data_IF_642872285820
#
_entry.id   IF_642872285820
#
_cell.length_a   1.000
_cell.length_b   1.000
_cell.length_c   1.000
_cell.angle_alpha   90.00
_cell.angle_beta   90.00
_cell.angle_gamma   90.00
#
_symmetry.space_group_name_H-M   'P 1'
#
loop_
_entity.id
_entity.type
_entity.pdbx_description
1 polymer ?
#
# COMPACT_ATOMS: atom_id res chain seq x y z
N UNK A 1 32.09 54.12 37.97
CA UNK A 1 31.53 52.98 39.14
C UNK A 1 30.06 52.18 38.65
N UNK A 2 29.22 53.05 38.01
CA UNK A 2 28.07 52.49 36.94
C UNK A 2 28.35 51.11 36.40
N UNK A 3 29.42 51.20 35.79
CA UNK A 3 29.73 49.28 35.05
C UNK A 3 30.21 48.47 35.64
N UNK A 4 30.81 48.51 37.01
CA UNK A 4 31.11 47.42 37.86
C UNK A 4 29.98 47.04 38.38
N UNK A 5 28.84 47.72 38.98
CA UNK A 5 27.54 47.65 39.41
C UNK A 5 26.16 46.66 38.45
N UNK A 6 26.92 47.28 36.58
CA UNK A 6 26.08 46.42 36.09
C UNK A 6 26.14 45.39 35.55
N UNK A 7 27.62 44.93 36.03
CA UNK A 7 28.35 43.53 35.90
C UNK A 7 27.86 42.79 36.90
N UNK A 8 27.94 43.15 37.97
CA UNK A 8 27.69 42.34 39.45
C UNK A 8 25.88 42.35 39.39
N UNK A 9 25.26 42.81 38.82
CA UNK A 9 23.99 42.35 38.40
C UNK A 9 23.07 41.51 37.14
N UNK A 10 24.20 41.90 36.56
CA UNK A 10 24.15 40.53 35.41
C UNK A 10 25.11 39.11 35.99
N UNK A 11 25.54 39.56 36.77
CA UNK A 11 26.02 37.89 36.58
C UNK A 11 25.24 37.33 38.42
N UNK A 12 24.40 38.04 39.45
CA UNK A 12 23.52 37.70 40.22
C UNK A 12 22.02 37.14 39.39
N UNK A 13 22.02 37.94 38.31
CA UNK A 13 20.86 37.54 37.62
C UNK A 13 21.10 35.99 36.87
N UNK A 14 22.12 35.78 36.52
CA UNK A 14 22.46 34.67 35.80
C UNK A 14 22.44 33.33 36.63
N UNK A 15 22.87 33.57 38.38
CA UNK A 15 23.43 32.96 39.14
C UNK A 15 21.49 32.53 39.87
N UNK A 16 21.00 33.14 39.48
CA UNK A 16 19.38 33.11 39.82
C UNK A 16 18.58 32.37 38.89
N UNK A 17 18.71 32.77 37.73
CA UNK A 17 18.14 31.97 36.42
C UNK A 17 18.61 30.79 36.69
N UNK A 18 20.01 30.10 36.98
CA UNK A 18 20.54 28.76 36.61
C UNK A 18 20.13 28.20 38.01
N UNK A 19 19.78 28.53 38.89
CA UNK A 19 19.10 28.54 40.75
C UNK A 19 17.40 27.56 39.94
N UNK A 20 16.94 28.79 39.41
CA UNK A 20 15.68 28.60 39.16
C UNK A 20 15.50 27.17 38.18
N UNK A 21 16.30 27.29 37.02
CA UNK A 21 16.17 26.33 36.33
C UNK A 21 16.78 24.95 37.29
N UNK A 22 17.40 24.94 37.95
CA UNK A 22 18.12 24.41 38.88
C UNK A 22 17.08 23.33 39.73
N UNK A 23 15.62 24.09 40.48
CA UNK A 23 14.98 23.78 41.13
C UNK A 23 13.74 23.40 40.10
N UNK A 24 13.77 23.56 39.37
CA UNK A 24 12.69 23.07 38.01
C UNK A 24 13.18 21.56 37.52
N UNK A 25 14.91 21.62 37.26
CA UNK A 25 14.87 20.28 36.74
C UNK A 25 14.85 19.32 38.05
N UNK A 26 15.03 19.79 39.47
CA UNK A 26 14.56 18.63 40.28
C UNK A 26 12.98 18.25 40.49
N UNK A 27 12.22 19.30 40.47
CA UNK A 27 11.14 19.09 40.64
C UNK A 27 10.19 18.06 39.60
N UNK A 28 11.09 17.82 38.21
CA UNK A 28 10.66 17.03 37.42
C UNK A 28 11.19 15.38 37.66
N UNK A 29 10.99 14.80 39.00
CA UNK A 29 11.02 13.44 39.29
C UNK A 29 10.63 12.51 39.32
N UNK A 30 11.10 11.13 38.71
CA UNK A 30 10.26 9.93 38.90
C UNK A 30 10.83 8.99 40.15
N UNK A 31 9.09 8.14 41.15
CA UNK A 31 9.61 7.90 41.71
C UNK A 31 10.88 6.48 41.77
N UNK A 32 11.61 6.18 41.01
CA UNK A 32 12.37 5.10 40.96
C UNK A 32 13.79 5.82 41.35
N UNK A 33 14.51 6.74 41.36
CA UNK A 33 15.41 7.46 41.51
C UNK A 33 15.96 7.80 43.11
N UNK A 34 15.30 7.33 43.94
CA UNK A 34 15.30 7.61 45.57
C UNK A 34 16.50 7.32 45.98
N UNK A 35 17.44 6.80 45.40
CA UNK A 35 18.54 6.03 46.58
C UNK A 35 19.68 7.38 46.81
N UNK A 36 19.79 8.38 45.81
CA UNK A 36 20.69 9.44 46.13
C UNK A 36 19.88 10.71 47.06
N UNK A 37 19.25 10.70 47.40
CA UNK A 37 18.08 11.83 48.10
C UNK A 37 18.33 11.91 49.73
N UNK A 38 19.18 10.43 50.51
CA UNK A 38 19.25 10.94 51.50
C UNK A 38 20.85 11.01 51.40
N UNK A 39 21.66 11.12 51.31
CA UNK A 39 23.45 11.72 51.06
C UNK A 39 23.28 13.21 51.92
N UNK A 40 22.40 14.14 51.52
CA UNK A 40 22.34 15.71 51.74
C UNK A 40 21.76 15.79 52.73
N UNK A 41 21.06 14.72 53.34
CA UNK A 41 20.22 15.21 54.88
C UNK A 41 20.69 15.75 55.89
N UNK A 42 22.00 14.44 56.07
CA UNK A 42 23.35 15.08 57.43
C UNK A 42 23.66 16.58 57.00
N UNK A 43 24.45 16.83 55.97
CA UNK A 43 24.95 17.97 56.15
C UNK A 43 24.00 19.11 55.92
N UNK A 44 22.90 19.22 55.54
CA UNK A 44 21.51 19.97 55.42
C UNK A 44 21.24 20.30 56.98
N UNK A 45 21.33 19.37 57.71
CA UNK A 45 20.61 19.38 59.36
C UNK A 45 21.68 20.28 59.35
N UNK A 46 22.67 19.71 59.85
CA UNK A 46 23.76 20.45 60.49
C UNK A 46 23.88 22.11 59.69
N UNK A 47 23.86 21.73 58.73
CA UNK A 47 23.49 23.48 58.65
C UNK A 47 22.67 24.58 59.20
N UNK A 48 21.41 23.74 59.20
CA UNK A 48 20.28 23.64 60.19
C UNK A 48 20.23 24.18 61.40
N UNK A 49 20.80 24.08 62.34
CA UNK A 49 21.20 23.76 63.24
C UNK A 49 22.47 24.09 63.77
N UNK A 50 23.47 24.82 62.91
CA UNK A 50 24.44 25.62 62.94
C UNK A 50 23.84 27.37 62.66
N UNK A 51 22.97 27.29 61.97
CA UNK A 51 22.27 28.68 61.95
C UNK A 51 21.29 29.10 62.69
N UNK A 52 20.52 27.79 62.74
CA UNK A 52 19.33 28.53 64.01
C UNK A 52 19.71 28.47 65.67
N UNK A 53 20.78 27.73 65.99
CA UNK A 53 21.08 27.33 67.31
C UNK A 53 22.35 27.98 67.97
N UNK A 54 23.43 28.53 66.68
CA UNK A 54 24.65 28.68 66.94
C UNK A 54 24.65 30.60 66.47
N UNK A 55 24.45 30.82 65.18
CA UNK A 55 24.16 31.95 64.40
C UNK A 55 23.03 32.97 65.38
N UNK A 56 22.17 31.96 65.83
CA UNK A 56 20.83 32.84 66.19
C UNK A 56 20.03 33.60 64.89
N UNK A 57 20.15 32.87 64.16
CA UNK A 57 19.26 33.23 62.80
C UNK A 57 17.49 32.38 62.96
N UNK A 58 16.87 33.49 62.69
CA UNK A 58 15.52 32.84 62.58
C UNK A 58 15.02 31.97 61.83
N UNK A 59 14.33 30.73 62.20
CA UNK A 59 14.22 29.42 62.19
C UNK A 59 14.10 29.63 60.76
N UNK A 60 13.08 30.02 59.99
CA UNK A 60 13.04 30.26 58.00
C UNK A 60 14.07 30.71 57.59
N UNK A 61 15.24 31.35 57.70
CA UNK A 61 16.45 31.62 57.09
C UNK A 61 16.90 30.30 57.76
N UNK A 62 17.34 29.89 58.54
CA UNK A 62 17.94 28.59 58.66
C UNK A 62 17.56 27.52 57.58
N UNK A 63 16.21 27.23 57.48
CA UNK A 63 15.42 26.48 56.69
C UNK A 63 15.98 26.32 55.41
N UNK A 64 15.75 27.83 54.77
CA UNK A 64 15.50 27.73 53.17
C UNK A 64 17.28 27.39 53.36
N UNK A 65 18.22 27.90 53.81
CA UNK A 65 19.76 28.01 53.81
C UNK A 65 20.01 26.31 53.48
N UNK A 66 19.29 25.45 54.71
CA UNK A 66 19.86 24.02 54.93
C UNK A 66 18.77 23.37 53.43
N UNK A 67 17.43 23.86 52.94
CA UNK A 67 16.76 23.40 51.65
C UNK A 67 17.32 23.36 50.50
N UNK A 68 18.13 25.00 50.76
CA UNK A 68 19.25 25.03 49.19
C UNK A 68 20.46 24.20 49.27
N UNK A 69 20.87 23.27 50.17
CA UNK A 69 21.65 22.99 50.38
C UNK A 69 21.51 21.35 49.66
N UNK A 70 20.68 20.93 50.72
CA UNK A 70 20.19 20.11 49.95
C UNK A 70 19.73 19.24 48.36
N UNK A 71 18.69 20.56 48.17
CA UNK A 71 18.50 20.41 46.52
C UNK A 71 19.96 20.10 45.86
N UNK A 72 20.85 21.27 46.21
CA UNK A 72 22.15 20.84 45.36
C UNK A 72 22.95 19.96 45.27
N UNK A 73 23.07 19.30 46.95
CA UNK A 73 23.39 18.19 47.11
C UNK A 73 22.77 16.87 46.31
N UNK A 74 21.60 16.92 46.16
CA UNK A 74 20.75 16.02 45.70
C UNK A 74 20.78 16.35 44.24
N UNK A 75 21.11 17.35 43.50
CA UNK A 75 21.49 17.61 42.41
C UNK A 75 22.85 17.09 41.90
N UNK A 76 23.67 17.60 42.27
CA UNK A 76 25.16 16.91 41.89
C UNK A 76 25.12 15.26 42.26
N UNK A 77 24.56 14.55 43.26
CA UNK A 77 24.24 13.39 43.33
C UNK A 77 23.75 12.95 42.13
N UNK A 78 22.59 12.82 41.55
CA UNK A 78 21.86 13.08 40.54
C UNK A 78 22.40 13.22 39.36
N UNK A 79 23.45 13.80 38.87
CA UNK A 79 24.18 13.85 37.75
C UNK A 79 25.51 13.06 37.98
N UNK A 80 26.15 12.50 39.28
CA UNK A 80 26.97 11.78 39.20
C UNK A 80 26.66 10.00 38.73
N UNK A 81 25.33 10.09 39.03
CA UNK A 81 25.01 8.65 39.13
C UNK A 81 24.50 8.71 37.56
N UNK A 82 23.68 9.61 37.01
CA UNK A 82 23.40 9.92 35.29
C UNK A 82 24.69 9.74 34.32
N UNK A 83 25.67 10.18 34.89
CA UNK A 83 27.13 9.73 34.27
C UNK A 83 27.42 7.89 34.61
N UNK A 84 27.31 7.70 35.58
CA UNK A 84 27.53 6.45 35.84
C UNK A 84 26.43 5.58 35.09
N UNK A 85 25.11 5.77 34.51
CA UNK A 85 24.41 5.40 33.45
C UNK A 85 24.84 5.24 32.18
N UNK A 86 24.54 6.61 32.07
CA UNK A 86 25.83 6.76 30.64
C UNK A 86 26.87 5.88 29.69
N UNK A 87 27.73 6.07 30.57
CA UNK A 87 28.76 5.38 31.11
C UNK A 87 28.83 3.59 30.46
N UNK A 88 27.69 3.11 31.61
CA UNK A 88 27.40 2.04 31.91
C UNK A 88 26.85 1.30 30.33
N UNK A 89 25.62 2.00 29.66
CA UNK A 89 25.35 1.76 28.94
C UNK A 89 25.22 2.40 27.29
N UNK A 90 26.23 3.05 27.20
CA UNK A 90 27.48 3.66 26.45
C UNK A 90 27.37 2.43 25.17
N UNK A 91 27.14 2.76 23.47
CA UNK A 91 28.18 2.25 22.25
C UNK A 91 29.96 2.57 22.57
N UNK A 92 30.47 1.38 21.94
CA UNK A 92 31.83 1.88 21.30
C UNK A 92 32.26 3.33 20.63
N UNK A 93 31.40 3.62 19.82
CA UNK A 93 31.36 4.48 19.27
C UNK A 93 31.34 6.09 20.22
N UNK A 94 30.23 5.87 21.19
CA UNK A 94 29.70 7.12 21.65
C UNK A 94 30.65 7.67 22.54
N UNK A 95 31.07 8.79 23.31
CA UNK A 95 31.71 9.71 23.62
C UNK A 95 31.33 9.37 25.20
N UNK A 96 32.49 9.10 26.02
CA UNK A 96 32.70 9.10 27.46
C UNK A 96 32.06 9.96 28.22
N UNK A 97 31.59 10.27 29.24
CA UNK A 97 31.48 11.58 30.38
C UNK A 97 32.31 11.08 31.20
N UNK A 98 32.81 12.26 31.91
CA UNK A 98 33.95 12.56 33.01
C UNK A 98 32.70 11.98 34.32
N UNK A 99 32.52 10.73 34.59
CA UNK A 99 31.99 10.21 35.96
C UNK A 99 32.96 10.61 37.01
N UNK A 100 34.09 10.32 37.02
CA UNK A 100 35.00 10.72 38.25
C UNK A 100 35.04 12.64 38.46
N UNK A 101 35.22 12.94 37.74
CA UNK A 101 35.00 14.03 37.89
C UNK A 101 33.65 14.87 38.57
N UNK A 102 32.88 14.60 38.10
CA UNK A 102 31.49 14.74 38.55
C UNK A 102 31.39 13.74 40.52
N UNK A 103 31.46 13.01 40.21
CA UNK A 103 31.49 12.10 41.53
C UNK A 103 32.79 13.06 42.72
N UNK A 104 33.85 13.57 42.15
CA UNK A 104 34.65 14.16 42.97
C UNK A 104 34.72 15.55 43.53
N UNK A 105 33.66 16.41 42.76
CA UNK A 105 32.66 17.36 42.85
C UNK A 105 31.74 17.85 43.82
N UNK A 106 30.95 16.24 43.46
CA UNK A 106 30.27 16.22 44.19
C UNK A 106 30.58 15.73 46.30
N UNK A 107 31.55 15.62 46.18
CA UNK A 107 32.17 14.57 46.64
C UNK A 107 33.12 16.61 47.89
N UNK A 108 33.73 16.84 47.04
CA UNK A 108 34.26 18.21 47.36
C UNK A 108 32.93 19.27 48.18
N UNK A 109 31.46 19.53 47.28
CA UNK A 109 30.77 20.02 47.77
C UNK A 109 30.75 19.39 49.44
N UNK A 110 29.97 17.88 49.46
CA UNK A 110 29.94 17.63 50.93
C UNK A 110 30.61 17.78 51.93
N UNK A 111 32.06 17.89 51.41
CA UNK A 111 33.38 18.15 52.73
C UNK A 111 33.12 19.45 53.03
N UNK A 112 32.82 20.66 52.23
CA UNK A 112 33.16 21.85 51.75
C UNK A 112 31.51 21.92 52.90
N UNK A 113 30.64 21.79 52.80
CA UNK A 113 29.20 22.21 53.52
C UNK A 113 29.52 21.24 54.55
N UNK A 114 30.04 20.22 55.30
CA UNK A 114 30.15 19.87 56.19
C UNK A 114 31.52 20.70 56.85
N UNK A 115 32.23 20.81 56.70
CA UNK A 115 33.47 22.05 57.09
C UNK A 115 33.14 23.11 57.60
N UNK A 116 31.84 24.20 56.12
CA UNK A 116 31.30 25.37 57.36
C UNK A 116 30.65 25.16 58.14
N UNK A 117 29.63 23.75 58.25
CA UNK A 117 28.68 23.17 59.49
C UNK A 117 29.33 23.47 60.46
N UNK A 118 30.71 22.92 60.89
CA UNK A 118 31.67 22.39 61.55
C UNK A 118 32.79 23.99 62.38
N UNK A 119 32.91 24.48 61.15
CA UNK A 119 32.96 25.74 61.66
C UNK A 119 32.39 27.10 62.34
N UNK A 120 31.00 26.74 61.97
CA UNK A 120 30.15 27.66 62.70
C UNK A 120 29.68 26.78 63.89
N UNK A 121 30.02 25.95 64.16
CA UNK A 121 29.53 25.40 65.51
C UNK A 121 31.03 24.78 66.53
N UNK A 122 32.69 24.57 66.14
CA UNK A 122 33.44 24.98 66.94
C UNK A 122 34.22 25.68 67.07
N UNK A 123 34.71 26.80 65.92
CA UNK A 123 35.58 28.26 65.97
C UNK A 123 34.83 29.45 65.29
N UNK A 124 33.89 29.85 66.32
CA UNK A 124 33.50 31.19 65.83
C UNK A 124 34.19 32.08 65.71
N UNK A 125 35.65 32.63 66.06
CA UNK A 125 36.67 33.01 65.12
C UNK A 125 36.95 32.93 63.97
N UNK A 126 36.53 31.81 63.05
CA UNK A 126 36.87 31.44 61.78
C UNK A 126 35.19 31.94 60.69
N UNK A 127 34.28 32.31 61.63
CA UNK A 127 32.88 32.14 60.72
C UNK A 127 33.56 33.21 59.48
N UNK A 128 34.43 33.97 59.61
CA UNK A 128 34.95 34.44 57.68
C UNK A 128 35.24 33.38 56.82
N UNK A 129 35.83 32.35 57.10
CA UNK A 129 36.05 31.77 55.87
C UNK A 129 34.34 31.20 55.30
N UNK A 130 33.63 31.30 56.12
CA UNK A 130 32.02 31.00 55.28
C UNK A 130 32.17 31.24 53.92
N UNK A 131 32.71 32.82 53.43
CA UNK A 131 32.63 33.41 52.41
C UNK A 131 33.47 32.70 51.16
N UNK A 132 34.83 32.57 51.65
CA UNK A 132 35.39 31.11 50.71
C UNK A 132 35.38 30.45 50.06
N UNK A 133 34.07 29.80 51.43
CA UNK A 133 33.83 28.02 51.05
C UNK A 133 32.42 28.33 50.31
N UNK A 134 31.58 29.50 50.01
CA UNK A 134 30.86 29.30 49.36
C UNK A 134 31.33 29.56 48.03
N UNK A 135 32.17 30.46 47.17
CA UNK A 135 32.65 29.87 46.43
C UNK A 135 33.45 28.35 45.77
N UNK A 136 33.76 28.07 46.74
CA UNK A 136 34.02 26.33 46.42
C UNK A 136 33.13 25.69 46.03
N UNK A 137 31.47 25.86 47.03
CA UNK A 137 30.64 25.47 46.64
C UNK A 137 30.16 25.76 44.96
N UNK A 138 30.09 27.05 44.91
CA UNK A 138 30.26 27.31 43.33
C UNK A 138 30.33 26.76 42.27
N UNK A 139 31.92 26.72 42.43
CA UNK A 139 33.06 25.99 41.51
C UNK A 139 32.38 24.27 41.24
N UNK A 140 31.86 23.94 42.41
CA UNK A 140 31.56 22.06 42.24
C UNK A 140 30.43 22.04 42.09
N UNK A 141 29.56 23.04 42.21
CA UNK A 141 28.05 22.97 41.39
C UNK A 141 28.21 23.54 39.68
N UNK A 142 29.02 24.28 39.63
CA UNK A 142 29.26 25.24 38.16
C UNK A 142 29.89 23.59 37.36
N UNK A 143 30.37 23.20 37.70
CA UNK A 143 31.46 22.07 37.11
C UNK A 143 30.26 20.86 36.88
N UNK A 144 29.41 20.31 37.89
CA UNK A 144 28.40 19.52 37.75
C UNK A 144 27.27 20.02 36.77
N UNK A 145 27.26 21.19 36.66
CA UNK A 145 26.03 22.23 36.14
C UNK A 145 26.55 21.90 34.13
N UNK A 146 28.28 22.26 34.13
CA UNK A 146 28.57 21.66 32.62
C UNK A 146 28.47 20.49 32.24
N UNK A 147 28.83 19.17 33.30
CA UNK A 147 28.81 18.10 32.66
C UNK A 147 27.30 17.52 32.55
N UNK A 148 26.60 18.02 33.61
CA UNK A 148 24.48 17.85 32.98
C UNK A 148 24.50 18.41 31.84
N UNK A 149 24.65 19.73 31.22
CA UNK A 149 24.77 19.69 29.62
C UNK A 149 25.23 19.28 28.86
N UNK A 150 26.45 18.83 29.07
CA UNK A 150 27.46 18.18 27.69
C UNK A 150 26.38 16.85 27.71
N UNK A 151 26.12 16.15 29.04
CA UNK A 151 25.45 15.02 28.96
C UNK A 151 23.88 14.50 28.25
N UNK A 152 23.40 16.17 28.77
CA UNK A 152 21.60 16.00 27.69
C UNK A 152 21.99 16.20 26.24
N UNK A 153 23.11 17.02 25.57
CA UNK A 153 23.57 16.86 24.30
C UNK A 153 23.88 15.63 23.93
N UNK A 154 24.56 14.47 24.41
CA UNK A 154 24.65 13.36 23.89
C UNK A 154 23.77 12.52 24.10
N UNK A 155 22.77 13.22 24.96
CA UNK A 155 21.29 12.18 24.88
C UNK A 155 20.36 12.58 24.07
N UNK A 156 20.69 13.68 23.28
CA UNK A 156 19.54 14.02 22.34
C UNK A 156 20.20 14.04 21.18
N UNK A 157 21.41 13.71 20.98
CA UNK A 157 22.27 12.88 19.57
C UNK A 157 21.88 11.81 19.75
N UNK A 158 21.93 11.02 20.71
CA UNK A 158 21.79 9.46 20.48
C UNK A 158 20.30 9.42 20.29
N UNK A 159 19.17 10.48 20.70
CA UNK A 159 17.74 9.79 20.43
C UNK A 159 17.69 10.63 18.77
N UNK A 160 18.41 11.47 18.87
CA UNK A 160 18.19 11.73 17.07
C UNK A 160 18.69 10.74 16.10
N UNK A 161 20.31 10.40 16.69
CA UNK A 161 20.67 8.90 15.56
C UNK A 161 19.64 7.84 15.82
N UNK A 162 19.15 7.85 16.60
CA UNK A 162 18.18 6.02 16.51
C UNK A 162 16.85 6.73 15.84
N UNK A 163 16.19 7.69 15.98
CA UNK A 163 15.50 8.39 15.42
C UNK A 163 15.62 8.28 13.90
N UNK A 164 16.55 8.97 13.56
CA UNK A 164 17.54 8.47 11.77
C UNK A 164 17.44 7.35 11.15
N UNK A 165 18.09 6.48 12.44
CA UNK A 165 18.35 4.86 11.81
C UNK A 165 16.82 4.27 11.89
N UNK A 166 15.79 4.35 12.71
CA UNK A 166 14.61 3.94 12.29
C UNK A 166 13.51 4.42 11.30
N UNK A 167 14.21 6.08 10.67
CA UNK A 167 13.63 6.12 9.07
C UNK A 167 14.21 5.79 8.16
N UNK A 168 15.22 5.37 8.23
CA UNK A 168 16.27 4.79 7.13
C UNK A 168 16.23 3.24 7.14
N UNK A 169 15.53 2.65 8.10
CA UNK A 169 15.05 1.20 7.96
C UNK A 169 13.57 0.80 7.37
N UNK A 170 12.98 1.94 7.90
CA UNK A 170 11.56 2.04 7.22
C UNK A 170 11.35 2.38 6.01
N UNK A 171 12.62 3.24 5.73
CA UNK A 171 12.53 3.45 3.88
C UNK A 171 13.24 2.36 3.15
N UNK A 172 13.90 1.60 3.89
CA UNK A 172 14.37 0.50 3.19
C UNK A 172 13.32 -0.62 3.06
N UNK A 173 12.87 -0.76 4.09
CA UNK A 173 11.49 -1.78 3.77
C UNK A 173 10.68 -0.77 2.59
N UNK A 174 10.21 -0.01 2.53
CA UNK A 174 9.40 0.66 1.59
C UNK A 174 9.89 0.36 0.33
N UNK A 175 11.38 0.83 0.11
CA UNK A 175 12.15 0.49 -1.03
C UNK A 175 12.36 -1.40 -1.54
N UNK A 176 12.55 -1.89 -0.93
CA UNK A 176 12.01 -3.30 -1.33
C UNK A 176 10.85 -3.63 -1.41
N UNK A 177 9.55 -3.41 -0.87
CA UNK A 177 8.46 -3.21 -1.22
C UNK A 177 8.20 -2.31 -2.57
N UNK A 178 8.64 -1.49 -3.09
CA UNK A 178 8.34 -1.06 -4.16
C UNK A 178 9.42 -1.69 -5.48
N UNK A 179 10.44 -2.23 -5.47
CA UNK A 179 10.80 -3.34 -5.95
C UNK A 179 10.27 -4.23 -6.14
N UNK A 180 9.21 -4.74 -5.06
CA UNK A 180 8.51 -6.63 -5.45
C UNK A 180 7.20 -5.61 -6.27
N UNK A 181 6.95 -4.55 -6.30
CA UNK A 181 6.24 -4.01 -7.21
C UNK A 181 6.07 -3.72 -8.37
N UNK A 182 7.45 -3.72 -9.01
CA UNK A 182 7.93 -3.08 -9.97
C UNK A 182 8.23 -4.22 -10.47
N UNK A 183 8.64 -5.86 -10.08
CA UNK A 183 8.67 -6.89 -10.47
C UNK A 183 7.58 -6.87 -10.65
N UNK A 184 6.25 -7.71 -10.12
CA UNK A 184 5.04 -7.80 -10.38
C UNK A 184 4.81 -7.13 -11.56
N UNK A 185 4.60 -5.89 -11.95
CA UNK A 185 4.33 -4.97 -12.82
C UNK A 185 5.20 -5.69 -14.52
N UNK A 186 6.46 -5.73 -13.98
CA UNK A 186 7.40 -6.44 -15.20
C UNK A 186 6.83 -7.73 -15.72
N UNK A 187 6.61 -8.49 -14.72
CA UNK A 187 5.78 -9.67 -15.60
C UNK A 187 4.35 -9.85 -16.13
N UNK A 188 3.91 -9.12 -15.44
CA UNK A 188 2.15 -8.75 -16.11
C UNK A 188 2.43 -8.09 -17.61
N UNK A 189 3.32 -7.01 -17.47
CA UNK A 189 3.12 -6.51 -18.95
C UNK A 189 4.36 -7.59 -20.08
N UNK A 190 5.33 -8.80 -19.52
CA UNK A 190 5.45 -9.29 -20.44
C UNK A 190 4.98 -10.69 -20.58
N UNK A 191 3.48 -10.74 -19.82
CA UNK A 191 2.61 -11.61 -19.82
C UNK A 191 1.74 -10.82 -21.33
N UNK A 192 1.43 -9.27 -20.85
CA UNK A 192 0.63 -9.09 -22.12
C UNK A 192 1.01 -8.96 -23.02
N UNK A 193 2.33 -8.89 -23.55
CA UNK A 193 3.01 -9.08 -24.43
C UNK A 193 2.80 -10.40 -25.17
N UNK A 194 2.86 -11.10 -24.38
CA UNK A 194 2.83 -12.60 -24.81
C UNK A 194 1.75 -13.15 -25.51
N UNK A 195 0.51 -12.34 -24.71
CA UNK A 195 -0.90 -12.19 -24.77
C UNK A 195 -1.37 -11.79 -26.17
N UNK A 196 -0.64 -9.98 -26.63
CA UNK A 196 -0.57 -9.58 -27.34
C UNK A 196 -0.24 -9.92 -29.07
N UNK A 197 1.14 -10.97 -29.29
CA UNK A 197 1.70 -11.52 -29.63
C UNK A 197 0.74 -13.22 -30.04
N UNK A 198 0.37 -13.82 -29.53
CA UNK A 198 -0.56 -14.92 -29.78
C UNK A 198 -1.76 -14.12 -30.51
N UNK A 199 -2.35 -13.24 -30.43
CA UNK A 199 -3.38 -12.62 -30.97
C UNK A 199 -2.78 -12.14 -32.47
N UNK A 200 -1.87 -11.54 -32.43
CA UNK A 200 -1.23 -11.26 -33.96
C UNK A 200 -1.22 -12.54 -34.70
N UNK A 201 -0.82 -13.87 -33.79
CA UNK A 201 -0.62 -14.88 -34.81
C UNK A 201 -1.87 -15.16 -35.22
N UNK A 202 -2.91 -15.13 -34.20
CA UNK A 202 -4.17 -15.15 -34.59
C UNK A 202 -5.14 -14.88 -35.78
N UNK A 203 -4.76 -13.21 -35.55
CA UNK A 203 -5.37 -12.53 -36.86
C UNK A 203 -4.65 -12.85 -38.21
N UNK A 204 -3.43 -13.66 -38.01
CA UNK A 204 -2.58 -13.91 -39.15
C UNK A 204 -3.16 -15.03 -39.51
N UNK A 205 -3.26 -16.64 -38.88
CA UNK A 205 -4.07 -17.54 -39.41
C UNK A 205 -5.46 -17.13 -40.30
N UNK A 206 -6.02 -16.54 -39.22
CA UNK A 206 -7.32 -15.81 -40.04
C UNK A 206 -7.44 -14.83 -41.35
N UNK A 207 -6.29 -14.15 -41.49
CA UNK A 207 -6.24 -13.63 -42.56
C UNK A 207 -5.47 -14.74 -43.95
N UNK A 208 -5.14 -15.41 -43.42
CA UNK A 208 -4.44 -16.71 -44.46
C UNK A 208 -5.86 -17.60 -45.07
N UNK A 209 -6.61 -18.09 -44.10
CA UNK A 209 -7.86 -18.62 -44.30
C UNK A 209 -8.86 -17.75 -45.27
N UNK A 210 -8.36 -16.58 -44.85
CA UNK A 210 -9.48 -15.41 -45.94
C UNK A 210 -9.32 -15.43 -47.03
N UNK A 211 -7.48 -15.43 -47.17
CA UNK A 211 -7.62 -15.59 -49.02
C UNK A 211 -7.50 -16.65 -49.68
N UNK A 212 -7.22 -18.00 -48.52
CA UNK A 212 -8.11 -19.26 -49.27
C UNK A 212 -9.26 -19.29 -49.61
N UNK A 213 -9.91 -18.59 -48.77
CA UNK A 213 -11.27 -18.81 -49.91
C UNK A 213 -12.22 -17.46 -50.26
N UNK A 214 -11.18 -16.57 -50.82
CA UNK A 214 -11.14 -15.39 -51.81
C UNK A 214 -10.46 -16.20 -53.27
N UNK A 215 -9.63 -17.40 -52.46
CA UNK A 215 -9.54 -18.08 -54.31
C UNK A 215 -10.27 -19.21 -54.62
N UNK A 216 -11.12 -19.98 -53.37
CA UNK A 216 -12.01 -20.50 -53.38
C UNK A 216 -13.04 -19.77 -53.99
N UNK A 217 -13.51 -18.98 -53.38
CA UNK A 217 -14.44 -17.81 -54.29
C UNK A 217 -14.65 -17.77 -55.92
N UNK A 218 -13.15 -17.39 -56.25
CA UNK A 218 -13.06 -16.86 -57.75
C UNK A 218 -12.94 -18.07 -58.31
N UNK A 219 -11.92 -19.62 -58.00
CA UNK A 219 -12.66 -20.81 -58.59
C UNK A 219 -14.17 -21.26 -58.67
N UNK A 220 -14.49 -21.01 -57.86
CA UNK A 220 -16.14 -21.22 -57.88
C UNK A 220 -16.94 -20.11 -59.01
N UNK A 221 -16.44 -19.19 -58.99
CA UNK A 221 -16.99 -17.84 -60.10
C UNK A 221 -16.68 -18.44 -61.76
N UNK A 222 -15.88 -18.83 -61.66
CA UNK A 222 -14.93 -19.66 -63.08
C UNK A 222 -16.16 -20.69 -63.15
N UNK A 223 -16.04 -21.78 -62.66
CA UNK A 223 -16.68 -22.82 -63.02
C UNK A 223 -17.97 -22.77 -63.05
N UNK A 224 -18.82 -21.70 -62.28
CA UNK A 224 -20.09 -21.19 -62.76
C UNK A 224 -19.84 -20.70 -64.02
N UNK A 225 -19.04 -20.06 -63.99
CA UNK A 225 -19.14 -19.21 -65.89
C UNK A 225 -18.78 -20.68 -67.08
N UNK A 226 -17.81 -21.47 -66.55
CA UNK A 226 -17.92 -22.54 -67.26
C UNK A 226 -19.47 -23.30 -67.48
N UNK A 227 -19.91 -23.70 -66.87
CA UNK A 227 -20.87 -24.17 -66.32
C UNK A 227 -22.19 -23.34 -67.28
N UNK A 228 -22.48 -22.48 -66.95
CA UNK A 228 -23.13 -21.36 -67.81
C UNK A 228 -23.30 -21.55 -69.37
N UNK A 229 -21.97 -21.23 -69.50
CA UNK A 229 -21.31 -21.63 -70.68
C UNK A 229 -21.81 -23.22 -71.63
N UNK A 230 -21.55 -23.77 -70.76
CA UNK A 230 -21.62 -25.38 -71.63
C UNK A 230 -22.93 -25.55 -71.20
N UNK A 231 -24.24 -24.97 -70.58
CA UNK A 231 -25.56 -24.75 -70.41
C UNK A 231 -26.14 -24.19 -71.92
N UNK A 232 -25.50 -23.13 -72.19
CA UNK A 232 -25.67 -21.93 -73.22
C UNK A 232 -25.71 -23.45 -74.68
N UNK A 233 -24.68 -23.71 -74.58
CA UNK A 233 -24.17 -24.87 -75.66
C UNK A 233 -24.94 -26.10 -75.67
N UNK A 234 -25.33 -26.31 -74.93
CA UNK A 234 -26.58 -27.69 -74.81
C UNK A 234 -28.05 -27.11 -75.07
N UNK A 235 -28.21 -25.98 -74.93
CA UNK A 235 -29.56 -25.33 -75.23
C UNK A 235 -29.57 -25.11 -76.78
N UNK A 236 -28.49 -24.97 -77.66
CA UNK A 236 -28.49 -25.10 -78.73
C UNK A 236 -28.33 -26.25 -79.71
N UNK A 237 -28.14 -27.15 -79.18
CA UNK A 237 -28.37 -28.90 -79.57
C UNK A 237 -30.09 -29.83 -79.10
N UNK A 238 -30.53 -28.83 -78.56
CA UNK A 238 -31.48 -29.58 -78.18
C UNK A 238 -32.48 -29.63 -79.23
N UNK A 239 -33.18 -30.47 -79.93
CA UNK A 239 -34.39 -30.14 -80.90
C UNK A 239 -35.63 -30.14 -80.39
N UNK A 240 -36.28 -28.56 -80.99
CA UNK A 240 -37.21 -28.04 -81.42
C UNK A 240 -38.48 -29.00 -81.16
N UNK A 241 -38.85 -29.31 -79.63
CA UNK A 241 -39.94 -30.21 -79.48
C UNK A 241 -41.21 -30.13 -80.11
N UNK A 242 -41.68 -30.58 -81.23
CA UNK A 242 -42.73 -30.24 -82.02
C UNK A 242 -43.66 -30.49 -80.99
N UNK A 243 -44.43 -29.68 -81.13
CA UNK A 243 -45.59 -29.69 -80.11
C UNK A 243 -46.71 -30.82 -79.63
N UNK A 244 -46.90 -31.81 -80.15
CA UNK A 244 -47.77 -32.95 -80.35
C UNK A 244 -47.86 -33.87 -78.74
N UNK A 245 -46.26 -33.89 -78.55
CA UNK A 245 -45.37 -35.19 -77.41
C UNK A 245 -46.21 -34.34 -75.97
N UNK A 246 -46.40 -32.53 -76.17
CA UNK A 246 -46.46 -32.24 -74.77
C UNK A 246 -48.09 -32.59 -74.46
N UNK A 247 -48.92 -32.57 -75.66
CA UNK A 247 -50.41 -32.76 -74.99
C UNK A 247 -50.73 -34.81 -75.06
N UNK A 248 -49.71 -35.01 -75.12
CA UNK A 248 -49.93 -37.15 -75.12
C UNK A 248 -49.51 -37.01 -73.67
N UNK A 249 -48.16 -36.51 -73.24
CA UNK A 249 -47.95 -36.77 -72.05
C UNK A 249 -48.59 -35.82 -70.98
N UNK A 250 -49.66 -34.88 -70.97
CA UNK A 250 -50.33 -34.13 -70.14
C UNK A 250 -51.49 -35.22 -70.14
N UNK A 251 -52.21 -36.06 -71.51
CA UNK A 251 -53.46 -36.67 -71.10
C UNK A 251 -52.50 -37.89 -70.39
N UNK A 252 -51.67 -38.99 -70.20
CA UNK A 252 -51.36 -39.45 -69.37
C UNK A 252 -50.88 -39.39 -67.95
N UNK A 253 -50.58 -38.67 -67.50
CA UNK A 253 -50.18 -37.62 -66.09
C UNK A 253 -51.69 -37.54 -65.55
N UNK A 254 -52.77 -36.68 -66.97
CA UNK A 254 -54.01 -36.55 -65.72
C UNK A 254 -54.90 -37.54 -66.36
N UNK A 255 -54.51 -39.10 -66.78
CA UNK A 255 -55.36 -39.65 -66.28
C UNK A 255 -54.98 -40.50 -65.60
N UNK A 256 -53.57 -40.65 -65.28
CA UNK A 256 -53.07 -41.20 -64.07
C UNK A 256 -53.34 -40.70 -62.63
N UNK A 257 -53.06 -39.27 -62.27
CA UNK A 257 -53.39 -38.51 -61.50
C UNK A 257 -55.09 -38.87 -61.30
N UNK A 258 -56.37 -38.86 -61.86
CA UNK A 258 -57.29 -39.11 -61.72
C UNK A 258 -57.96 -40.79 -61.57
N UNK A 259 -57.45 -41.87 -62.21
CA UNK A 259 -57.32 -42.84 -61.45
C UNK A 259 -57.19 -42.96 -60.21
N UNK A 260 -55.98 -42.40 -59.80
CA UNK A 260 -55.57 -42.35 -58.36
C UNK A 260 -56.75 -41.78 -57.29
N UNK A 261 -57.48 -41.07 -58.00
CA UNK A 261 -58.65 -40.41 -57.01
C UNK A 261 -58.39 -38.49 -56.90
N UNK A 262 -57.08 -38.19 -57.25
CA UNK A 262 -56.39 -37.12 -57.02
C UNK A 262 -56.55 -36.02 -57.68
N UNK A 263 -56.54 -34.37 -57.12
CA UNK A 263 -56.59 -33.43 -58.56
C UNK A 263 -55.39 -33.19 -58.18
N UNK A 264 -54.60 -32.45 -59.10
CA UNK A 264 -53.56 -31.83 -59.84
C UNK A 264 -53.71 -30.56 -59.77
N UNK A 265 -52.81 -29.22 -59.54
CA UNK A 265 -52.89 -27.86 -59.80
C UNK A 265 -52.45 -27.88 -61.30
N UNK A 266 -53.08 -26.85 -62.11
CA UNK A 266 -52.27 -26.97 -63.65
C UNK A 266 -51.06 -26.14 -63.26
N UNK A 267 -50.53 -25.31 -62.06
CA UNK A 267 -49.03 -24.92 -62.21
C UNK A 267 -48.09 -26.28 -61.63
N UNK A 268 -48.82 -27.08 -60.90
CA UNK A 268 -48.00 -28.45 -60.64
C UNK A 268 -48.00 -29.65 -62.25
N UNK A 269 -49.08 -29.38 -62.90
CA UNK A 269 -48.72 -30.07 -63.95
C UNK A 269 -47.73 -29.24 -65.31
N UNK A 270 -48.13 -27.85 -65.06
CA UNK A 270 -46.89 -27.61 -65.87
C UNK A 270 -45.21 -27.98 -64.96
N UNK A 271 -45.30 -27.60 -64.22
CA UNK A 271 -43.93 -28.44 -63.58
C UNK A 271 -43.43 -29.92 -63.67
N UNK A 272 -44.21 -30.53 -63.88
CA UNK A 272 -44.25 -31.92 -64.17
C UNK A 272 -44.10 -32.14 -66.27
N UNK A 273 -44.28 -31.24 -66.63
CA UNK A 273 -44.41 -31.31 -67.91
C UNK A 273 -43.12 -30.52 -68.31
N UNK A 274 -42.09 -30.24 -67.43
CA UNK A 274 -41.29 -29.09 -67.61
C UNK A 274 -41.28 -27.77 -68.11
N UNK A 275 -42.70 -27.30 -68.09
CA UNK A 275 -43.12 -26.07 -69.31
C UNK A 275 -43.71 -25.03 -68.08
N UNK A 276 -44.24 -24.24 -68.47
CA UNK A 276 -44.56 -22.72 -67.78
C UNK A 276 -45.76 -23.60 -67.20
N UNK A 277 -46.70 -22.53 -65.91
CA UNK A 277 -47.37 -22.61 -65.08
C UNK A 277 -49.31 -22.40 -66.48
N UNK A 278 -48.73 -21.52 -66.59
CA UNK A 278 -49.53 -20.95 -68.05
C UNK A 278 -50.08 -22.32 -68.67
N UNK A 279 -49.69 -22.58 -69.30
CA UNK A 279 -49.07 -23.95 -70.31
C UNK A 279 -49.98 -24.90 -69.27
N UNK A 280 -49.46 -25.47 -68.60
CA UNK A 280 -50.06 -26.39 -67.49
C UNK A 280 -51.55 -26.51 -67.11
N UNK A 281 -52.14 -25.06 -66.86
CA UNK A 281 -53.32 -24.25 -66.68
C UNK A 281 -53.93 -25.02 -68.13
N UNK A 282 -53.54 -24.64 -68.92
CA UNK A 282 -54.34 -24.53 -69.91
C UNK A 282 -54.54 -26.11 -70.76
N UNK A 283 -53.81 -26.71 -70.69
CA UNK A 283 -53.45 -28.19 -70.89
C UNK A 283 -54.73 -29.21 -69.72
N UNK A 284 -54.55 -28.26 -68.88
CA UNK A 284 -55.36 -29.18 -67.80
C UNK A 284 -56.82 -28.96 -68.62
N UNK A 285 -56.95 -27.88 -68.23
CA UNK A 285 -58.89 -27.40 -68.70
C UNK A 285 -58.83 -27.92 -70.20
N UNK A 286 -58.00 -28.30 -70.82
CA UNK A 286 -58.32 -28.30 -72.32
C UNK A 286 -58.58 -30.54 -71.99
N UNK A 287 -57.51 -30.65 -71.47
CA UNK A 287 -57.58 -32.46 -71.62
C UNK A 287 -58.31 -33.46 -70.12
N UNK A 288 -58.90 -31.98 -69.00
CA UNK A 288 -59.51 -32.65 -68.06
C UNK A 288 -60.85 -33.64 -68.25
N UNK A 289 -61.47 -33.31 -69.43
CA UNK A 289 -62.32 -33.76 -69.36
C UNK A 289 -62.95 -34.84 -70.68
N UNK A 290 -61.84 -34.53 -71.69
CA UNK A 290 -61.33 -35.66 -72.29
C UNK A 290 -60.90 -37.21 -71.84
N UNK A 291 -60.05 -37.07 -70.93
CA UNK A 291 -59.37 -38.17 -70.09
C UNK A 291 -60.89 -39.05 -69.03
N UNK A 292 -61.80 -37.84 -69.29
CA UNK A 292 -63.16 -38.54 -68.63
C UNK A 292 -63.67 -40.13 -69.48
N UNK A 293 -63.36 -39.76 -70.84
CA UNK A 293 -64.20 -40.41 -71.77
C UNK A 293 -64.02 -42.06 -72.11
N UNK A 294 -62.25 -42.21 -71.87
CA UNK A 294 -61.33 -43.41 -72.33
C UNK A 294 -61.43 -44.65 -71.48
N UNK A 295 -61.83 -44.20 -69.59
CA UNK A 295 -61.75 -44.74 -68.64
C UNK A 295 -62.56 -45.46 -67.92
N UNK A 296 -63.78 -45.96 -68.74
CA UNK A 296 -65.09 -46.19 -68.19
C UNK A 296 -65.55 -47.80 -68.60
N UNK A 297 -64.32 -48.63 -67.45
CA UNK A 297 -64.40 -50.16 -67.08
C UNK A 297 -64.56 -49.50 -65.86
N UNK A 298 -65.44 -49.68 -65.08
CA UNK A 298 -65.82 -49.73 -63.24
C UNK A 298 -65.12 -51.17 -62.92
N UNK A 299 -63.91 -51.44 -62.44
CA UNK A 299 -63.62 -52.46 -61.72
C UNK A 299 -64.34 -52.07 -59.35
N UNK A 300 -65.02 -52.88 -59.51
CA UNK A 300 -65.77 -52.80 -58.19
C UNK A 300 -64.53 -53.43 -56.87
N UNK A 301 -65.21 -53.18 -56.12
CA UNK A 301 -64.33 -52.97 -54.65
C UNK A 301 -63.89 -54.56 -53.72
N UNK A 302 -63.06 -55.09 -53.70
CA UNK A 302 -63.04 -56.12 -52.77
C UNK A 302 -62.01 -55.26 -51.46
N UNK A 303 -61.99 -55.01 -49.90
CA UNK A 303 -62.52 -56.06 -49.10
C UNK A 303 -61.77 -55.78 -48.36
N UNK A 304 -62.20 -55.48 -46.99
CA UNK A 304 -61.59 -55.81 -45.48
C UNK A 304 -61.17 -56.98 -45.08
N UNK A 305 -60.13 -57.05 -44.29
CA UNK A 305 -59.17 -57.44 -43.25
C UNK A 305 -58.66 -56.59 -42.38
N UNK A 306 -59.02 -56.07 -41.48
CA UNK A 306 -59.42 -56.39 -39.80
C UNK A 306 -58.07 -57.46 -39.39
N UNK A 307 -57.49 -56.74 -38.43
CA UNK A 307 -56.60 -57.45 -37.09
C UNK A 307 -56.08 -58.25 -37.56
N UNK A 308 -54.58 -58.57 -37.03
CA UNK A 308 -54.39 -58.07 -35.48
C UNK A 308 -52.79 -58.10 -35.17
#
# INVERSE_FOLDING_TARGET
MTKKILNFYASVETIITQLVRLIVSITSFSIGELAPLTAPLAPSFSIYLAMSERLHMPAYIALIAAGTIEIVGMYSAKISVRCYRWNSGRGKSEAAVPQGLSIAMTGIFYLVVLSMALTIELIPSLVSLIFPMFTLISIAVYVNMAIDQNLRKLETDKANDIADRKVKTGLTVEIKQAKIDLETVRDNATEAQQQAQHLMDEINIQAVTLEALTVKETKLKSDIAQLQKQRKSARNDAPTATGDDTTERARTILTEIRRNGSEISGAELGRRLGKSGTLGRKLKNELWDEAATEGETIAQPNGKMEAN
#
